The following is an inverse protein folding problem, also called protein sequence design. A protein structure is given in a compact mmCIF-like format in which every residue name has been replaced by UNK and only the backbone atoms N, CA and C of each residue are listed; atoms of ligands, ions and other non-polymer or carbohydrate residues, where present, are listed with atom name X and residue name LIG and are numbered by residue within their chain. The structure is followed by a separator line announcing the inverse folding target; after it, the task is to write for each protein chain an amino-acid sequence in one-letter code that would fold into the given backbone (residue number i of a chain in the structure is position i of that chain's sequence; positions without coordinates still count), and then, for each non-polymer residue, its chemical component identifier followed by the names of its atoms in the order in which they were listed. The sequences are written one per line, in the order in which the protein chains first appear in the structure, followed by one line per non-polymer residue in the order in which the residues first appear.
data_IF_863861182297
#
_entry.id   IF_863861182297
#
_cell.length_a   1.000
_cell.length_b   1.000
_cell.length_c   1.000
_cell.angle_alpha   90.00
_cell.angle_beta   90.00
_cell.angle_gamma   90.00
#
_symmetry.space_group_name_H-M   'P 1'
#
loop_
_entity.id
_entity.type
_entity.pdbx_description
1 polymer ?
#
# COMPACT_ATOMS: atom_id res chain seq x y z
N UNK A 1 17.73 2.30 28.86
CA UNK A 1 16.32 2.43 29.41
C UNK A 1 15.47 3.06 27.99
N UNK A 2 16.15 4.75 28.32
CA UNK A 2 15.38 5.45 27.26
C UNK A 2 15.70 5.11 26.30
N UNK A 3 16.79 5.11 26.26
CA UNK A 3 16.97 4.96 24.35
C UNK A 3 16.45 3.19 23.51
N UNK A 4 16.01 2.63 24.36
CA UNK A 4 15.16 1.55 23.68
C UNK A 4 13.88 2.08 24.10
N UNK A 5 13.42 2.73 24.43
CA UNK A 5 12.21 3.64 24.41
C UNK A 5 11.78 4.31 23.30
N UNK A 6 12.86 5.09 23.29
CA UNK A 6 13.28 6.27 21.90
C UNK A 6 13.29 5.22 20.56
N UNK A 7 13.88 4.24 20.57
CA UNK A 7 13.62 3.59 19.66
C UNK A 7 12.52 3.02 18.99
N UNK A 8 11.55 2.19 20.00
CA UNK A 8 10.31 1.85 19.67
C UNK A 8 9.41 3.33 18.97
N UNK A 9 9.86 4.15 19.18
CA UNK A 9 9.59 5.64 18.43
C UNK A 9 9.65 5.87 17.39
N UNK A 10 10.75 5.53 16.80
CA UNK A 10 11.35 5.71 15.81
C UNK A 10 10.23 5.72 14.34
N UNK A 11 9.90 6.58 13.18
CA UNK A 11 9.35 6.43 12.18
C UNK A 11 9.46 4.96 11.43
N UNK A 12 8.81 4.35 10.99
CA UNK A 12 9.34 3.97 10.19
C UNK A 12 9.80 4.68 8.34
N UNK A 13 10.43 3.64 7.86
CA UNK A 13 11.58 4.33 6.53
C UNK A 13 10.47 3.44 5.53
N UNK A 14 9.38 3.86 4.82
CA UNK A 14 8.44 3.14 4.01
C UNK A 14 9.41 2.59 2.84
N UNK A 15 10.79 3.09 2.40
CA UNK A 15 11.65 2.93 1.41
C UNK A 15 12.36 1.43 1.41
N UNK A 16 12.82 1.37 2.88
CA UNK A 16 12.96 0.12 3.52
C UNK A 16 12.36 -1.06 3.54
N UNK A 17 10.87 -0.60 3.96
CA UNK A 17 10.05 -1.47 4.42
C UNK A 17 9.64 -2.18 2.97
N UNK A 18 9.58 -1.26 1.92
CA UNK A 18 9.21 -1.49 0.20
C UNK A 18 10.72 -2.30 0.09
N UNK A 19 11.84 -2.08 0.17
CA UNK A 19 12.76 -3.12 -0.21
C UNK A 19 12.84 -4.62 0.14
N UNK A 20 12.01 -4.31 1.40
CA UNK A 20 12.34 -5.96 2.00
C UNK A 20 10.85 -6.67 1.22
N UNK A 21 9.87 -5.80 0.92
CA UNK A 21 8.64 -6.62 0.39
C UNK A 21 8.86 -6.74 -1.04
N UNK A 22 10.06 -6.24 -1.86
CA UNK A 22 10.38 -6.34 -2.95
C UNK A 22 11.55 -7.39 -3.11
N UNK A 23 11.83 -7.90 -2.37
CA UNK A 23 12.90 -9.24 -1.90
C UNK A 23 12.08 -10.47 -1.91
N UNK A 24 10.75 -10.46 -0.91
CA UNK A 24 9.77 -11.60 -0.59
C UNK A 24 9.15 -11.16 -1.88
N UNK A 25 8.67 -10.44 -2.69
CA UNK A 25 7.76 -10.74 -3.60
C UNK A 25 8.99 -11.46 -4.72
N UNK A 26 10.45 -11.13 -4.64
CA UNK A 26 11.45 -11.68 -5.87
C UNK A 26 11.58 -13.10 -5.68
N UNK A 27 11.38 -13.46 -4.20
CA UNK A 27 11.71 -14.83 -3.60
C UNK A 27 10.59 -15.93 -3.74
N UNK A 28 9.40 -15.29 -3.64
CA UNK A 28 8.30 -16.38 -3.86
C UNK A 28 8.34 -16.51 -5.35
N UNK A 29 9.20 -16.65 -6.24
CA UNK A 29 9.31 -16.88 -7.65
C UNK A 29 8.17 -17.72 -8.60
N UNK A 30 7.21 -16.15 -8.35
CA UNK A 30 6.15 -16.36 -9.31
C UNK A 30 5.82 -15.31 -10.50
N UNK A 31 7.25 -14.81 -10.54
CA UNK A 31 7.72 -13.61 -11.98
C UNK A 31 6.80 -12.83 -11.83
N UNK A 32 6.23 -11.89 -11.22
CA UNK A 32 5.21 -10.77 -10.95
C UNK A 32 6.37 -9.64 -11.26
N UNK A 33 5.79 -9.08 -11.85
CA UNK A 33 6.12 -7.73 -12.83
C UNK A 33 6.85 -6.85 -11.34
N UNK A 34 7.67 -6.78 -11.11
CA UNK A 34 8.51 -5.69 -10.15
C UNK A 34 8.67 -4.14 -10.18
N UNK A 35 8.61 -4.34 -11.42
CA UNK A 35 8.59 -2.50 -12.10
C UNK A 35 7.30 -2.13 -12.05
N UNK A 36 6.37 -2.62 -11.81
CA UNK A 36 4.87 -2.35 -12.20
C UNK A 36 4.42 -2.16 -10.92
N UNK A 37 4.86 -2.93 -9.86
CA UNK A 37 4.64 -3.13 -8.41
C UNK A 37 4.87 -2.30 -7.55
N UNK A 38 6.47 -1.70 -8.18
CA UNK A 38 7.06 -0.53 -7.88
C UNK A 38 6.61 0.85 -7.91
N UNK A 39 6.05 1.33 -9.37
CA UNK A 39 5.24 2.13 -9.74
C UNK A 39 3.99 2.01 -8.91
N UNK A 40 3.36 1.13 -8.61
CA UNK A 40 2.36 1.21 -7.48
C UNK A 40 2.82 1.98 -6.67
N UNK A 41 4.04 1.68 -5.71
CA UNK A 41 4.21 1.80 -4.72
C UNK A 41 4.55 3.75 -4.73
N UNK A 42 5.08 3.82 -5.93
CA UNK A 42 5.50 5.24 -6.30
C UNK A 42 4.62 6.30 -5.82
N UNK A 43 3.39 5.72 -6.66
CA UNK A 43 2.04 6.79 -6.49
C UNK A 43 1.87 6.62 -5.02
N UNK A 44 1.55 5.34 -4.56
CA UNK A 44 0.97 5.79 -3.28
C UNK A 44 1.90 6.62 -2.13
N UNK A 45 3.20 6.54 -2.48
CA UNK A 45 4.09 7.24 -1.83
C UNK A 45 3.95 8.95 -1.91
N UNK A 46 3.67 8.74 -3.09
CA UNK A 46 3.51 10.55 -3.54
C UNK A 46 2.15 11.00 -3.21
N UNK A 47 1.47 9.98 -3.45
CA UNK A 47 -0.10 10.44 -3.25
C UNK A 47 -0.31 11.10 -1.36
N UNK A 48 0.40 10.26 -0.63
CA UNK A 48 -0.20 10.12 0.74
C UNK A 48 0.97 10.95 1.33
N UNK A 49 2.14 11.42 0.51
CA UNK A 49 3.34 12.62 0.79
C UNK A 49 2.54 13.73 1.66
N UNK A 50 3.33 13.80 3.16
CA UNK A 50 3.00 15.01 3.82
C UNK A 50 1.67 14.22 5.00
N UNK A 51 1.11 12.91 4.80
CA UNK A 51 0.08 12.34 5.64
C UNK A 51 0.86 11.19 6.74
N UNK A 52 0.82 11.44 7.98
CA UNK A 52 1.28 10.79 8.96
C UNK A 52 0.58 10.12 9.94
N UNK A 53 1.06 8.57 10.75
CA UNK A 53 0.21 8.15 11.44
C UNK A 53 0.26 8.07 12.42
N UNK A 54 -0.17 7.58 13.41
CA UNK A 54 -0.13 8.58 14.87
C UNK A 54 1.40 8.16 15.33
N UNK A 55 1.96 7.09 15.27
CA UNK A 55 3.39 6.77 15.87
C UNK A 55 4.49 8.08 14.81
N UNK A 56 4.28 8.76 13.98
CA UNK A 56 5.08 9.22 13.29
C UNK A 56 5.63 9.51 12.01
N UNK A 57 4.80 8.07 11.59
CA UNK A 57 5.13 6.90 10.32
C UNK A 57 4.30 7.53 8.95
N UNK A 58 4.96 7.66 7.99
CA UNK A 58 4.90 8.13 6.55
C UNK A 58 3.57 7.22 6.74
N UNK A 59 2.27 8.22 5.97
CA UNK A 59 1.50 7.11 6.30
C UNK A 59 1.46 5.63 4.83
N UNK A 60 2.32 6.10 3.96
CA UNK A 60 2.34 4.58 2.85
C UNK A 60 3.01 3.48 3.55
N UNK A 61 3.61 3.45 4.43
CA UNK A 61 3.86 2.57 5.77
C UNK A 61 2.89 1.84 6.05
N UNK A 62 1.99 2.20 6.13
CA UNK A 62 0.54 1.46 6.27
C UNK A 62 0.11 0.55 4.63
N UNK A 63 0.14 0.95 3.49
CA UNK A 63 -0.21 0.59 2.47
C UNK A 63 1.15 -0.53 2.23
N UNK A 64 2.22 -0.19 2.35
CA UNK A 64 3.64 -1.50 2.59
C UNK A 64 3.10 -2.53 3.41
N UNK A 65 2.75 -2.25 4.64
CA UNK A 65 2.15 -3.28 5.42
C UNK A 65 0.76 -4.51 4.82
N UNK A 66 0.04 -3.49 4.17
CA UNK A 66 -0.69 -4.28 3.68
C UNK A 66 -0.63 -5.37 2.36
N UNK A 67 0.02 -4.71 1.87
CA UNK A 67 0.74 -5.50 0.65
C UNK A 67 1.44 -6.59 0.96
N UNK A 68 2.46 -6.38 2.03
CA UNK A 68 3.07 -7.74 2.71
C UNK A 68 2.19 -8.91 3.28
N UNK A 69 1.38 -8.66 3.77
CA UNK A 69 0.21 -9.66 4.23
C UNK A 69 -0.64 -10.44 2.59
N UNK A 70 -0.55 -9.11 1.84
CA UNK A 70 -1.03 -9.75 0.50
C UNK A 70 -0.33 -10.73 0.00
N UNK A 71 0.70 -10.51 0.17
CA UNK A 71 1.90 -11.22 -0.71
C UNK A 71 2.42 -12.81 0.12
N UNK A 72 1.60 -12.65 1.72
CA UNK A 72 2.16 -14.16 2.51
C UNK A 72 0.55 -14.63 2.09
N UNK A 73 -0.21 -14.16 2.11
CA UNK A 73 -1.66 -14.32 1.59
C UNK A 73 -1.13 -15.22 0.00
N UNK A 74 -0.49 -15.58 -0.47
CA UNK A 74 -0.11 -15.76 -1.95
C UNK A 74 -1.43 -15.46 -3.15
N UNK A 75 -1.63 -14.17 -2.90
CA UNK A 75 -2.57 -13.38 -3.92
C UNK A 75 -2.05 -12.80 -4.89
N UNK A 76 -2.43 -12.47 -5.95
CA UNK A 76 -1.96 -11.94 -7.36
C UNK A 76 -1.25 -10.74 -7.14
N UNK A 77 -0.75 -10.48 -8.63
CA UNK A 77 0.15 -8.63 -8.63
C UNK A 77 -1.12 -8.18 -8.68
N UNK A 78 -2.10 -8.28 -9.34
CA UNK A 78 -2.67 -7.36 -9.30
C UNK A 78 -3.72 -6.72 -7.96
N UNK A 79 -3.48 -7.89 -7.05
CA UNK A 79 -3.85 -7.87 -5.83
C UNK A 79 -2.88 -7.44 -4.60
N UNK A 80 -1.66 -7.41 -4.65
CA UNK A 80 -0.31 -6.70 -4.10
C UNK A 80 -0.65 -4.85 -4.53
N UNK A 81 -0.42 -4.71 -5.75
CA UNK A 81 -0.56 -3.63 -6.72
C UNK A 81 -1.73 -2.81 -5.92
N UNK A 82 -3.09 -3.47 -5.59
CA UNK A 82 -4.19 -2.97 -4.84
C UNK A 82 -3.98 -2.68 -3.68
N UNK A 83 -3.72 -3.66 -2.81
CA UNK A 83 -3.38 -3.42 -1.53
C UNK A 83 -2.45 -1.97 -1.13
N UNK A 84 -1.36 -1.72 -2.04
CA UNK A 84 -0.51 -0.59 -2.09
C UNK A 84 -1.43 0.56 -2.70
N UNK A 85 -2.68 0.42 -3.28
CA UNK A 85 -3.26 1.99 -3.83
C UNK A 85 -4.54 1.85 -2.91
N UNK A 86 -5.27 0.78 -2.13
CA UNK A 86 -6.09 0.52 -1.11
C UNK A 86 -6.67 2.21 -1.08
N UNK A 87 -5.80 2.87 -0.52
CA UNK A 87 -6.44 4.26 0.25
C UNK A 87 -6.21 4.97 -0.31
N UNK A 88 -5.92 5.35 -1.55
CA UNK A 88 -5.46 6.36 -2.24
C UNK A 88 -6.68 7.16 -2.74
N UNK A 89 -7.61 6.15 -3.69
CA UNK A 89 -8.85 6.67 -3.89
C UNK A 89 -9.84 7.52 -2.67
N UNK A 90 -9.23 6.95 -1.41
CA UNK A 90 -10.38 8.10 -0.25
C UNK A 90 -9.53 8.88 -0.12
N UNK A 91 -8.21 8.99 0.04
CA UNK A 91 -7.40 9.74 0.76
C UNK A 91 -6.63 11.09 0.01
N UNK A 92 -6.94 10.99 -0.97
CA UNK A 92 -5.91 11.98 -2.11
C UNK A 92 -6.81 12.14 -3.26
N UNK A 93 -6.64 13.04 -4.04
CA UNK A 93 -7.41 13.56 -5.57
C UNK A 93 -6.80 12.32 -6.71
N UNK A 94 -6.87 11.02 -6.43
CA UNK A 94 -6.65 10.12 -7.56
C UNK A 94 -8.15 9.46 -7.35
N UNK A 95 -8.28 9.29 -8.99
CA UNK A 95 -9.55 8.48 -8.76
C UNK A 95 -9.01 7.26 -9.61
N UNK A 96 -10.72 6.17 -9.54
CA UNK A 96 -11.09 5.13 -10.31
C UNK A 96 -10.07 5.35 -11.62
N UNK A 97 -10.67 5.98 -12.50
CA UNK A 97 -9.83 6.21 -13.39
C UNK A 97 -8.39 6.47 -14.14
N UNK A 98 -7.49 7.46 -13.15
CA UNK A 98 -6.20 7.66 -12.53
C UNK A 98 -5.77 6.49 -12.78
N UNK A 99 -6.16 5.01 -11.91
CA UNK A 99 -5.42 4.18 -11.39
C UNK A 99 -5.81 3.36 -12.80
N UNK A 100 -6.76 3.25 -13.04
CA UNK A 100 -7.31 1.97 -13.94
C UNK A 100 -6.27 2.62 -15.45
N UNK A 101 -6.02 3.69 -15.54
CA UNK A 101 -5.04 4.22 -16.66
C UNK A 101 -3.79 3.67 -16.61
N UNK A 102 -2.71 3.87 -15.67
CA UNK A 102 -1.66 3.11 -15.21
C UNK A 102 -1.86 1.77 -15.34
N UNK A 103 -2.49 1.19 -14.53
CA UNK A 103 -2.65 -0.54 -13.89
C UNK A 103 -3.66 -1.01 -14.18
N UNK A 104 -4.38 -0.55 -14.45
CA UNK A 104 -5.56 -1.63 -15.57
C UNK A 104 -6.71 -1.54 -14.77
N UNK A 105 -7.68 -2.07 -15.83
CA UNK A 105 -9.28 -1.61 -14.75
C UNK A 105 -9.27 -2.83 -13.58
N UNK A 106 -8.77 -3.62 -13.87
CA UNK A 106 -8.68 -4.80 -12.73
C UNK A 106 -8.66 -4.18 -11.69
N UNK A 107 -7.24 -3.63 -11.47
CA UNK A 107 -6.35 -3.30 -10.23
C UNK A 107 -7.53 -1.97 -9.64
N UNK A 108 -8.04 -1.40 -10.71
CA UNK A 108 -8.98 -0.15 -10.05
C UNK A 108 -10.55 -0.60 -9.66
N UNK A 109 -10.90 -1.60 -10.08
CA UNK A 109 -11.85 -1.96 -9.46
C UNK A 109 -11.97 -2.70 -7.97
N UNK A 110 -10.64 -3.26 -8.15
CA UNK A 110 -10.45 -3.80 -6.69
C UNK A 110 -9.88 -3.07 -5.55
N UNK A 111 -9.55 -1.42 -6.12
CA UNK A 111 -9.24 -0.39 -4.85
C UNK A 111 -10.63 0.42 -4.39
N UNK A 112 -11.06 0.44 -5.42
CA UNK A 112 -12.82 1.19 -5.56
C UNK A 112 -14.01 0.09 -4.54
N UNK A 113 -13.56 -1.23 -4.88
CA UNK A 113 -14.54 -2.31 -4.28
C UNK A 113 -14.16 -2.13 -2.79
N UNK A 114 -12.87 -2.05 -2.73
CA UNK A 114 -12.38 -2.04 -1.03
C UNK A 114 -12.45 -0.87 -0.18
N UNK A 115 -12.77 0.70 -0.99
CA UNK A 115 -13.34 1.86 -0.38
C UNK A 115 -14.91 1.77 -0.20
N UNK A 116 -15.59 1.27 -1.20
CA UNK A 116 -16.76 0.87 -0.46
C UNK A 116 -17.44 0.03 0.44
N UNK A 117 -16.79 -0.63 0.36
CA UNK A 117 -16.95 -1.92 1.48
C UNK A 117 -16.57 -0.99 3.15
N UNK A 118 -15.60 -0.90 3.01
CA UNK A 118 -14.94 0.82 4.56
C UNK A 118 -15.70 1.61 4.39
N UNK A 119 -16.54 1.87 3.18
CA UNK A 119 -17.36 3.34 3.96
C UNK A 119 -19.00 2.85 4.72
N UNK A 120 -19.69 1.18 3.42
CA UNK A 120 -20.81 0.70 4.29
C UNK A 120 -20.30 0.20 5.55
N UNK A 121 -19.27 -0.47 6.17
CA UNK A 121 -18.75 -0.35 8.12
C UNK A 121 -18.76 0.57 8.66
N UNK A 122 -18.18 1.73 7.55
CA UNK A 122 -18.97 2.64 8.39
C UNK A 122 -20.19 2.98 8.88
N UNK A 123 -20.60 3.37 7.71
CA UNK A 123 -22.01 4.02 7.94
C UNK A 123 -23.31 2.57 8.36
N UNK A 124 -23.03 1.75 8.74
CA UNK A 124 -23.97 0.66 9.04
C UNK A 124 -23.73 1.06 10.67
N UNK A 125 -23.05 1.73 11.10
CA UNK A 125 -23.20 2.08 12.86
C UNK A 125 -24.71 3.44 12.66
#
# INVERSE_FOLDING_TARGET
MDEMEKEQHTPLDPDLMYEELEKKIEASGHGMSLERIRSAYEMARSAHEGQLRKDGSPYVTHCVAAADITVDMGLDEDSIIAALLHDVIEDTNLTHTDIARQFGTAVADIVEGVTKLTRVQYTSK
#
